data_IF_309241249788
#
_entry.id   IF_309241249788
#
_cell.length_a   1.000
_cell.length_b   1.000
_cell.length_c   1.000
_cell.angle_alpha   90.00
_cell.angle_beta   90.00
_cell.angle_gamma   90.00
#
_symmetry.space_group_name_H-M   'P 1'
#
loop_
_entity.id
_entity.type
_entity.pdbx_description
1 polymer ?
#
# COMPACT_ATOMS: atom_id res chain seq x y z
N UNK A 1 -20.13 -4.52 -2.05
CA UNK A 1 -20.02 -4.34 -3.18
C UNK A 1 -19.01 -5.19 -4.13
N UNK A 2 -18.57 -6.45 -4.83
CA UNK A 2 -17.78 -7.08 -5.50
C UNK A 2 -16.86 -5.71 -6.29
N UNK A 3 -15.62 -5.17 -6.55
CA UNK A 3 -15.03 -5.18 -7.68
C UNK A 3 -13.13 -5.54 -7.84
N UNK A 4 -12.94 -5.75 -9.07
CA UNK A 4 -11.77 -5.53 -10.14
C UNK A 4 -10.92 -4.49 -10.11
N UNK A 5 -9.74 -4.44 -9.40
CA UNK A 5 -9.03 -3.50 -9.23
C UNK A 5 -7.58 -3.40 -9.89
N UNK A 6 -7.40 -2.64 -10.22
CA UNK A 6 -5.65 -2.65 -11.04
C UNK A 6 -4.89 -1.76 -9.90
N UNK A 7 -4.00 -2.16 -9.43
CA UNK A 7 -2.80 -1.64 -9.05
C UNK A 7 -1.87 -0.58 -10.08
N UNK A 8 -1.61 0.52 -9.62
CA UNK A 8 -1.04 1.17 -7.97
C UNK A 8 -2.74 1.91 -8.39
N UNK A 9 -3.26 1.95 -6.82
CA UNK A 9 -4.33 2.75 -5.89
C UNK A 9 -4.07 3.97 -6.43
N UNK A 10 -5.03 4.74 -6.84
CA UNK A 10 -4.93 6.40 -6.76
C UNK A 10 -5.47 7.04 -5.69
N UNK A 11 -6.01 8.21 -4.81
CA UNK A 11 -6.51 8.71 -3.83
C UNK A 11 -7.80 8.87 -4.02
N UNK A 12 -8.09 9.31 -5.39
CA UNK A 12 -9.49 9.31 -6.01
C UNK A 12 -10.36 8.36 -6.07
N UNK A 13 -9.99 6.99 -5.95
CA UNK A 13 -10.76 5.93 -6.39
C UNK A 13 -10.58 5.40 -4.72
N UNK A 14 -9.97 5.29 -3.74
CA UNK A 14 -9.87 4.99 -2.39
C UNK A 14 -11.05 5.82 -1.92
N UNK A 15 -11.00 6.99 -1.80
CA UNK A 15 -11.96 7.95 -1.44
C UNK A 15 -13.32 7.33 -1.58
N UNK A 16 -13.83 6.60 -2.85
CA UNK A 16 -15.29 6.08 -3.36
C UNK A 16 -15.46 4.86 -2.54
N UNK A 17 -14.59 4.05 -2.03
CA UNK A 17 -14.68 2.79 -1.09
C UNK A 17 -15.66 2.90 0.04
N UNK A 18 -16.49 1.86 0.09
CA UNK A 18 -17.22 1.68 1.35
C UNK A 18 -16.85 0.61 2.11
N UNK A 19 -16.74 0.28 3.92
CA UNK A 19 -16.42 -0.64 4.29
C UNK A 19 -17.95 -2.05 4.28
N UNK A 20 -16.68 -3.03 3.72
CA UNK A 20 -18.03 -4.28 3.23
C UNK A 20 -17.82 -4.26 1.78
N UNK A 21 -16.70 -3.42 1.32
CA UNK A 21 -16.66 -3.50 -0.10
C UNK A 21 -15.35 -4.81 -0.30
N UNK A 22 -16.07 -5.55 -1.33
CA UNK A 22 -14.82 -6.86 -1.90
C UNK A 22 -14.27 -6.09 -2.78
N UNK A 23 -12.22 -6.11 -2.74
CA UNK A 23 -11.89 -6.00 -3.86
C UNK A 23 -10.72 -7.29 -4.34
N UNK A 24 -10.73 -7.24 -5.62
CA UNK A 24 -9.81 -7.95 -6.16
C UNK A 24 -8.64 -7.04 -6.36
N UNK A 25 -7.43 -7.59 -6.00
CA UNK A 25 -6.36 -6.56 -6.17
C UNK A 25 -5.51 -7.47 -7.52
N UNK A 26 -4.91 -6.41 -8.50
CA UNK A 26 -4.13 -7.03 -9.57
C UNK A 26 -3.09 -5.59 -10.24
N UNK A 27 -1.96 -6.85 -9.73
CA UNK A 27 -0.88 -5.96 -10.21
C UNK A 27 0.29 -6.36 -8.88
N UNK A 28 0.92 -5.55 -8.82
CA UNK A 28 2.12 -5.58 -7.77
C UNK A 28 1.72 -5.42 -6.43
N UNK A 29 2.12 -6.20 -5.31
CA UNK A 29 2.14 -5.78 -3.71
C UNK A 29 2.90 -6.51 -3.16
N UNK A 30 3.75 -5.29 -2.66
CA UNK A 30 4.77 -5.82 -1.67
C UNK A 30 4.43 -6.20 -0.42
N UNK A 31 5.04 -7.25 0.59
CA UNK A 31 4.66 -7.52 1.62
C UNK A 31 5.78 -6.79 3.01
N UNK A 32 5.25 -6.51 4.09
CA UNK A 32 5.60 -5.77 5.11
C UNK A 32 5.45 -6.17 6.46
N UNK A 33 6.33 -6.08 6.97
CA UNK A 33 5.92 -6.52 8.99
C UNK A 33 6.60 -5.66 9.15
N UNK A 34 6.82 -6.11 10.62
CA UNK A 34 7.43 -5.40 11.75
C UNK A 34 8.70 -5.22 11.70
N UNK A 35 9.71 -6.01 11.09
CA UNK A 35 11.06 -5.90 11.26
C UNK A 35 11.02 -4.84 9.68
N UNK A 36 10.00 -4.81 8.59
CA UNK A 36 10.15 -3.88 7.66
C UNK A 36 9.93 -2.26 7.68
N UNK A 37 8.76 -2.85 8.78
CA UNK A 37 8.05 -1.05 9.23
C UNK A 37 9.24 -0.82 9.50
N UNK A 38 10.34 -1.30 10.75
CA UNK A 38 11.24 -0.87 11.89
C UNK A 38 12.63 -0.67 10.80
N UNK A 39 12.71 -0.86 9.78
CA UNK A 39 13.90 -0.37 8.95
C UNK A 39 13.61 0.41 7.79
N UNK A 40 12.20 0.82 7.37
CA UNK A 40 11.76 1.79 6.52
C UNK A 40 12.09 3.42 7.69
N UNK A 41 11.37 3.05 8.93
CA UNK A 41 11.40 4.14 9.38
C UNK A 41 12.95 4.45 10.02
N UNK A 42 13.53 3.64 10.50
CA UNK A 42 15.48 4.21 10.63
C UNK A 42 15.44 4.41 9.64
N UNK A 43 15.53 4.21 8.44
CA UNK A 43 16.36 4.90 6.95
C UNK A 43 15.93 6.56 6.68
N UNK A 44 14.68 6.49 7.09
CA UNK A 44 14.02 7.90 6.65
C UNK A 44 14.50 8.57 8.31
N UNK A 45 14.45 8.39 9.57
CA UNK A 45 15.18 8.96 10.57
C UNK A 45 16.65 9.46 10.24
N UNK A 46 17.35 8.36 9.58
CA UNK A 46 18.67 8.82 9.13
C UNK A 46 18.53 9.84 7.78
N UNK A 47 17.51 10.14 7.33
CA UNK A 47 17.86 10.81 6.23
C UNK A 47 17.47 10.27 5.14
N UNK A 48 17.49 8.97 5.04
CA UNK A 48 17.83 8.15 3.37
C UNK A 48 16.77 7.97 3.27
N UNK A 49 16.50 7.28 1.62
CA UNK A 49 14.54 7.25 1.05
C UNK A 49 14.64 5.64 1.24
N UNK A 50 13.32 5.38 1.66
CA UNK A 50 12.65 4.35 1.28
C UNK A 50 13.06 3.50 0.32
N UNK A 51 13.45 2.18 0.57
CA UNK A 51 13.80 1.10 -0.27
C UNK A 51 13.08 0.41 -1.26
N UNK A 52 11.52 0.83 -0.98
CA UNK A 52 9.90 1.01 -2.00
C UNK A 52 9.28 2.86 -2.20
N UNK A 53 8.90 2.53 -2.97
CA UNK A 53 8.27 3.80 -3.83
C UNK A 53 6.87 4.24 -2.97
#
# INVERSE_FOLDING_TARGET
>A
MERDVQLPLTKEFVKQLKVGDVLYLSGYVYTCRDAAHKRIQDLLEAGEESPLD
#
